data_IF_978287813470
#
_entry.id   IF_978287813470
#
_cell.length_a   1.000
_cell.length_b   1.000
_cell.length_c   1.000
_cell.angle_alpha   90.00
_cell.angle_beta   90.00
_cell.angle_gamma   90.00
#
_symmetry.space_group_name_H-M   'P 1'
#
loop_
_entity.id
_entity.type
_entity.pdbx_description
1 polymer ?
#
# COMPACT_ATOMS: atom_id res chain seq x y z
N UNK A 1 -4.00 3.17 32.56
CA UNK A 1 -3.59 2.53 31.32
C UNK A 1 -4.32 2.48 30.12
N UNK A 2 -3.79 2.90 29.29
CA UNK A 2 -3.89 3.72 28.43
C UNK A 2 -4.42 2.18 27.53
N UNK A 3 -5.77 1.95 26.89
CA UNK A 3 -6.14 0.73 26.28
C UNK A 3 -5.19 0.64 24.19
N UNK A 4 -4.18 0.04 24.35
CA UNK A 4 -3.67 0.42 22.91
C UNK A 4 -5.29 -0.31 22.33
N UNK A 5 -5.37 0.28 21.57
CA UNK A 5 -6.23 0.22 19.73
C UNK A 5 -5.26 -0.51 19.66
N UNK A 6 -5.60 -1.90 19.12
CA UNK A 6 -4.48 -2.93 18.12
C UNK A 6 -5.50 -2.98 17.02
N UNK A 7 -6.43 -2.24 16.39
CA UNK A 7 -7.19 -2.40 14.88
C UNK A 7 -6.98 -0.75 14.70
N UNK A 8 -6.65 -0.63 13.46
CA UNK A 8 -7.19 0.73 12.58
C UNK A 8 -8.50 0.63 12.04
N UNK A 9 -9.10 1.45 12.62
CA UNK A 9 -10.36 1.81 11.76
C UNK A 9 -10.44 3.27 11.72
N UNK A 10 -10.76 3.34 10.02
CA UNK A 10 -10.70 4.75 9.40
C UNK A 10 -11.84 6.05 10.12
N UNK A 11 -12.86 5.26 10.08
CA UNK A 11 -13.60 6.19 11.01
C UNK A 11 -13.54 6.81 11.89
N UNK A 12 -12.68 5.80 13.04
CA UNK A 12 -12.54 6.59 14.48
C UNK A 12 -11.21 7.15 14.18
N UNK A 13 -10.10 6.92 13.14
CA UNK A 13 -8.73 7.40 13.13
C UNK A 13 -8.23 8.62 13.40
N UNK A 14 -7.51 8.92 14.14
CA UNK A 14 -6.87 10.35 14.20
C UNK A 14 -6.11 10.61 13.09
N UNK A 15 -5.79 12.61 13.15
CA UNK A 15 -4.99 13.05 11.99
C UNK A 15 -3.52 12.40 11.98
N UNK A 16 -3.04 11.78 13.21
CA UNK A 16 -1.45 11.00 13.76
C UNK A 16 -2.16 9.43 13.09
N UNK A 17 -2.51 9.22 13.78
CA UNK A 17 -2.58 7.50 12.97
C UNK A 17 -3.01 7.12 11.67
N UNK A 18 -3.74 8.22 10.86
CA UNK A 18 -3.77 8.29 9.47
C UNK A 18 -1.93 8.59 8.94
N UNK A 19 -1.26 9.81 9.24
CA UNK A 19 -0.60 9.70 8.86
C UNK A 19 0.68 8.56 8.96
N UNK A 20 0.59 8.04 9.75
CA UNK A 20 1.12 6.23 9.99
C UNK A 20 0.93 5.66 9.23
N UNK A 21 -0.20 5.22 8.80
CA UNK A 21 -0.83 4.68 7.54
C UNK A 21 -0.03 4.75 6.25
N UNK A 22 -0.37 6.25 6.09
CA UNK A 22 0.23 7.14 5.37
C UNK A 22 1.85 6.81 4.81
N UNK A 23 2.58 6.40 5.88
CA UNK A 23 4.07 6.21 5.82
C UNK A 23 4.39 4.82 5.73
N UNK A 24 3.24 3.55 6.36
CA UNK A 24 3.16 2.46 5.99
C UNK A 24 2.88 2.03 4.53
N UNK A 25 2.15 2.64 4.28
CA UNK A 25 1.72 2.51 2.49
C UNK A 25 2.91 2.76 1.75
N UNK A 26 3.03 4.19 2.14
CA UNK A 26 4.17 4.36 0.98
C UNK A 26 5.32 3.40 0.97
N UNK A 27 5.59 2.99 2.41
CA UNK A 27 6.84 1.85 2.35
C UNK A 27 6.40 0.60 1.65
N UNK A 28 5.08 0.20 1.86
CA UNK A 28 4.65 -0.88 1.57
C UNK A 28 4.90 -1.06 -0.23
N UNK A 29 4.49 0.51 -0.55
CA UNK A 29 4.55 0.76 -2.36
C UNK A 29 5.63 0.75 -2.91
N UNK A 30 6.71 1.08 -2.17
CA UNK A 30 8.17 1.38 -2.58
C UNK A 30 8.57 -0.33 -3.02
N UNK A 31 8.52 -1.60 -1.55
CA UNK A 31 8.69 -2.51 -1.85
C UNK A 31 8.02 -3.28 -3.06
N UNK A 32 6.94 -3.26 -2.81
CA UNK A 32 6.11 -3.96 -4.33
C UNK A 32 6.53 -3.29 -5.52
N UNK A 33 6.88 -2.00 -5.92
CA UNK A 33 7.66 -1.59 -7.11
C UNK A 33 8.97 -2.10 -7.02
N UNK A 34 9.52 -2.09 -6.31
CA UNK A 34 11.20 -2.92 -6.68
C UNK A 34 11.08 -4.48 -6.25
N UNK A 35 10.30 -4.89 -5.95
CA UNK A 35 9.53 -6.36 -6.36
C UNK A 35 9.35 -6.66 -7.68
N UNK A 36 8.25 -5.78 -8.27
CA UNK A 36 7.50 -5.72 -9.73
C UNK A 36 8.68 -5.36 -10.81
N UNK A 37 9.57 -4.81 -10.38
CA UNK A 37 10.80 -4.96 -11.17
C UNK A 37 11.92 -6.06 -11.46
N UNK A 38 12.04 -6.94 -10.40
CA UNK A 38 12.85 -8.05 -10.28
C UNK A 38 12.24 -9.13 -10.94
N UNK A 39 10.67 -8.84 -10.58
CA UNK A 39 9.91 -10.09 -11.17
C UNK A 39 9.80 -9.65 -12.69
N UNK A 40 9.80 -8.74 -13.17
CA UNK A 40 9.95 -8.46 -14.70
C UNK A 40 11.32 -8.28 -15.14
N UNK A 41 12.28 -8.16 -14.77
CA UNK A 41 13.35 -8.51 -14.96
C UNK A 41 14.14 -9.84 -14.93
N UNK A 42 13.32 -10.80 -14.45
CA UNK A 42 13.08 -12.21 -14.31
C UNK A 42 12.91 -12.99 -15.13
N UNK A 43 11.20 -11.92 -15.51
CA UNK A 43 10.11 -12.73 -16.95
C UNK A 43 10.62 -12.30 -18.07
N UNK A 44 11.25 -11.55 -18.16
CA UNK A 44 12.14 -11.26 -19.68
C UNK A 44 13.19 -11.78 -20.06
N UNK A 45 13.83 -12.50 -19.03
CA UNK A 45 15.07 -13.30 -18.79
C UNK A 45 14.22 -14.82 -19.29
N UNK A 46 13.52 -15.24 -18.65
CA UNK A 46 12.95 -16.71 -18.66
C UNK A 46 11.78 -17.07 -19.09
N UNK A 47 10.85 -15.60 -19.98
CA UNK A 47 9.79 -15.72 -20.39
C UNK A 47 8.33 -16.98 -19.95
N UNK A 48 9.08 -17.27 -18.19
CA UNK A 48 8.14 -17.35 -17.29
C UNK A 48 6.74 -17.25 -16.80
N UNK A 49 5.75 -18.17 -17.15
CA UNK A 49 4.09 -17.63 -17.36
C UNK A 49 4.26 -17.21 -15.73
N UNK A 50 5.11 -18.13 -14.59
CA UNK A 50 5.05 -17.81 -13.41
C UNK A 50 5.20 -16.67 -13.11
N UNK A 51 6.43 -15.70 -13.69
CA UNK A 51 6.72 -14.30 -13.04
C UNK A 51 5.99 -13.11 -14.06
N UNK A 52 5.10 -13.72 -15.44
CA UNK A 52 3.83 -13.12 -15.62
C UNK A 52 2.77 -12.68 -14.37
N UNK A 53 2.22 -14.12 -13.85
CA UNK A 53 1.23 -14.03 -13.18
C UNK A 53 1.85 -13.04 -11.73
N UNK A 54 2.94 -13.08 -11.33
CA UNK A 54 3.37 -12.65 -10.20
C UNK A 54 3.63 -11.11 -10.55
N UNK A 55 3.24 -10.89 -11.74
CA UNK A 55 3.60 -9.05 -12.07
C UNK A 55 1.95 -8.68 -12.21
N UNK A 56 0.94 -9.36 -12.84
CA UNK A 56 0.00 -9.09 -12.33
C UNK A 56 -1.15 -9.05 -11.08
N UNK A 57 -0.38 -10.30 -10.47
CA UNK A 57 -0.85 -10.37 -8.66
C UNK A 57 -0.30 -8.70 -7.89
N UNK A 58 0.91 -8.31 -8.17
CA UNK A 58 1.87 -7.02 -7.52
C UNK A 58 0.96 -6.06 -8.51
N UNK A 59 0.50 -5.61 -9.44
CA UNK A 59 0.22 -4.79 -10.20
C UNK A 59 -1.38 -4.32 -9.79
N UNK A 60 -2.30 -5.56 -9.29
CA UNK A 60 -3.77 -4.88 -8.77
C UNK A 60 -3.12 -4.39 -7.39
N UNK A 61 -1.98 -5.63 -6.36
CA UNK A 61 -1.88 -5.21 -5.18
C UNK A 61 -1.43 -3.37 -5.31
N UNK A 62 -0.74 -2.81 -6.21
CA UNK A 62 -0.10 -1.51 -5.82
C UNK A 62 -1.56 -0.62 -6.24
N UNK A 63 -2.22 -0.89 -7.47
CA UNK A 63 -3.73 -0.63 -7.29
C UNK A 63 -4.57 -0.22 -6.20
N UNK A 64 -4.89 -1.40 -5.33
CA UNK A 64 -5.40 -0.93 -4.56
C UNK A 64 -4.32 -0.45 -3.45
N UNK A 65 -3.18 -0.17 -2.59
CA UNK A 65 -2.45 0.80 -1.87
C UNK A 65 -2.19 1.79 -2.72
N UNK A 66 -2.61 2.30 -3.99
CA UNK A 66 -2.96 3.67 -4.43
C UNK A 66 -4.20 4.30 -4.01
N UNK A 67 -5.20 3.01 -4.48
CA UNK A 67 -6.65 3.66 -3.76
C UNK A 67 -6.83 4.29 -2.05
N UNK A 68 -6.45 2.98 -1.59
CA UNK A 68 -6.49 2.78 -0.25
C UNK A 68 -5.09 4.56 0.59
N UNK A 69 -4.39 4.66 -0.36
CA UNK A 69 -3.75 6.03 -0.13
C UNK A 69 -4.53 7.50 -0.11
N UNK A 70 -5.46 7.39 -1.39
CA UNK A 70 -6.66 8.38 -1.84
C UNK A 70 -7.70 8.71 -0.83
N UNK A 71 -7.84 7.91 -0.26
CA UNK A 71 -9.15 7.22 0.75
C UNK A 71 -8.46 7.62 2.52
N UNK A 72 -6.97 7.74 2.70
CA UNK A 72 -6.35 7.95 3.51
C UNK A 72 -6.52 9.88 3.78
N UNK A 73 -5.82 10.23 2.55
CA UNK A 73 -5.28 11.30 2.47
C UNK A 73 -6.70 12.37 2.40
N UNK A 74 -7.97 11.78 1.70
CA UNK A 74 -9.04 12.47 1.77
C UNK A 74 -9.45 12.68 3.34
N UNK A 75 -9.45 11.31 4.04
CA UNK A 75 -10.04 11.06 5.58
C UNK A 75 -9.16 12.45 6.31
N UNK A 76 -7.75 12.50 5.82
CA UNK A 76 -6.80 13.62 6.98
C UNK A 76 -7.09 15.04 6.30
N UNK A 77 -7.71 15.56 5.08
CA UNK A 77 -8.16 16.48 4.61
C UNK A 77 -9.10 17.07 5.37
N UNK A 78 -10.45 16.15 5.48
CA UNK A 78 -11.69 16.01 6.31
C UNK A 78 -11.39 16.58 7.53
N UNK A 79 -10.58 15.87 8.67
CA UNK A 79 -9.62 15.98 9.96
C UNK A 79 -9.10 17.15 10.12
N UNK A 80 -8.10 18.03 9.23
CA UNK A 80 -7.71 18.88 8.86
C UNK A 80 -8.55 20.47 8.63
N UNK A 81 -9.82 20.21 8.43
CA UNK A 81 -10.13 21.33 8.06
C UNK A 81 -11.47 21.80 9.00
#
# INVERSE_FOLDING_TARGET
MKKQKNKFVLAEASVEDINKQLKINMLVIVVLISMLVLNTAQFMKDYSLLYAVLIAIMAFFLFIMAKSRTLLTMRKQALTK
#
